data_IF_942129582051
#
_entry.id   IF_942129582051
#
_cell.length_a   1.000
_cell.length_b   1.000
_cell.length_c   1.000
_cell.angle_alpha   90.00
_cell.angle_beta   90.00
_cell.angle_gamma   90.00
#
_symmetry.space_group_name_H-M   'P 1'
#
loop_
_entity.id
_entity.type
_entity.pdbx_description
1 polymer ?
#
# COMPACT_ATOMS: atom_id res chain seq x y z
N UNK A 1 -3.08 28.07 -24.09
CA UNK A 1 -4.36 27.27 -23.54
C UNK A 1 -4.45 27.31 -22.07
N UNK A 2 -5.44 28.34 -21.61
CA UNK A 2 -6.03 27.94 -20.06
C UNK A 2 -6.93 26.79 -19.64
N UNK A 3 -7.55 26.20 -20.51
CA UNK A 3 -8.27 25.21 -20.50
C UNK A 3 -8.12 23.75 -20.18
N UNK A 4 -6.67 23.25 -20.09
CA UNK A 4 -6.35 21.64 -19.64
C UNK A 4 -5.81 21.56 -18.22
N UNK A 5 -5.84 22.37 -17.30
CA UNK A 5 -6.01 21.72 -16.14
C UNK A 5 -7.50 21.39 -15.79
N UNK A 6 -7.90 19.90 -15.94
CA UNK A 6 -8.31 19.40 -15.54
C UNK A 6 -8.13 19.38 -13.82
N UNK A 7 -9.37 19.20 -12.93
CA UNK A 7 -9.20 19.95 -11.34
C UNK A 7 -8.37 18.52 -11.05
N UNK A 8 -6.82 18.19 -10.81
CA UNK A 8 -6.03 17.13 -10.41
C UNK A 8 -6.30 17.23 -8.83
N UNK A 9 -7.28 16.40 -8.27
CA UNK A 9 -7.76 16.09 -7.47
C UNK A 9 -6.20 15.55 -6.51
N UNK A 10 -6.09 16.73 -5.20
CA UNK A 10 -4.72 16.12 -4.96
C UNK A 10 -5.08 15.31 -3.26
N UNK A 11 -4.53 14.11 -3.19
CA UNK A 11 -5.04 13.46 -2.40
C UNK A 11 -4.14 13.96 -0.57
N UNK A 12 -4.56 13.78 0.42
CA UNK A 12 -4.40 14.25 1.53
C UNK A 12 -3.86 12.71 2.25
N UNK A 13 -3.10 13.33 2.99
CA UNK A 13 -2.04 12.43 3.46
C UNK A 13 -3.04 10.88 4.36
N UNK A 14 -3.78 11.98 5.12
CA UNK A 14 -4.95 10.99 5.81
C UNK A 14 -5.90 9.71 5.09
N UNK A 15 -5.97 10.01 3.75
CA UNK A 15 -6.59 9.32 2.54
C UNK A 15 -5.97 8.03 2.26
N UNK A 16 -4.65 8.78 2.64
CA UNK A 16 -3.34 7.36 1.99
C UNK A 16 -3.40 6.21 3.14
N UNK A 17 -3.41 7.04 4.53
CA UNK A 17 -3.06 6.18 5.60
C UNK A 17 -4.53 5.71 6.24
N UNK A 18 -5.57 5.74 5.49
CA UNK A 18 -7.10 5.17 5.89
C UNK A 18 -6.90 4.27 5.26
N UNK A 19 -6.32 4.53 3.23
CA UNK A 19 -6.37 3.49 3.09
C UNK A 19 -5.67 2.24 3.47
N UNK A 20 -4.45 2.41 3.93
CA UNK A 20 -3.46 1.50 4.28
C UNK A 20 -3.73 1.01 5.79
N UNK A 21 -4.63 1.41 6.16
CA UNK A 21 -5.22 0.38 7.49
C UNK A 21 -6.35 -0.28 6.65
N UNK A 22 -7.34 0.33 6.74
CA UNK A 22 -8.28 -0.50 5.71
C UNK A 22 -7.41 -1.86 4.88
N UNK A 23 -6.29 -1.86 4.51
CA UNK A 23 -5.64 -2.92 3.32
C UNK A 23 -5.42 -3.60 4.70
N UNK A 24 -4.49 -3.21 5.72
CA UNK A 24 -3.63 -3.97 6.32
C UNK A 24 -5.07 -4.84 7.38
N UNK A 25 -6.25 -3.93 7.58
CA UNK A 25 -7.37 -5.05 7.69
C UNK A 25 -8.08 -6.31 6.92
N UNK A 26 -7.93 -5.80 5.48
CA UNK A 26 -8.47 -6.72 4.82
C UNK A 26 -7.46 -8.02 4.56
N UNK A 27 -6.20 -7.81 4.47
CA UNK A 27 -4.75 -8.69 4.59
C UNK A 27 -4.81 -9.69 6.17
N UNK A 28 -4.92 -9.04 6.96
CA UNK A 28 -4.95 -9.40 8.66
C UNK A 28 -5.88 -10.84 8.57
N UNK A 29 -6.81 -10.61 7.72
CA UNK A 29 -8.31 -11.47 8.10
C UNK A 29 -7.64 -12.67 7.01
N UNK A 30 -7.21 -12.15 5.87
CA UNK A 30 -6.48 -12.88 4.91
C UNK A 30 -5.39 -14.07 5.36
N UNK A 31 -4.28 -13.32 6.34
CA UNK A 31 -3.12 -14.06 6.88
C UNK A 31 -3.39 -15.01 8.39
N UNK A 32 -4.37 -14.63 8.69
CA UNK A 32 -5.56 -15.01 9.97
C UNK A 32 -5.88 -16.30 9.39
N UNK A 33 -6.45 -15.94 8.32
CA UNK A 33 -7.29 -17.77 7.69
C UNK A 33 -6.44 -19.07 7.21
N UNK A 34 -5.28 -17.98 6.84
CA UNK A 34 -3.91 -18.91 6.10
C UNK A 34 -3.43 -19.08 7.12
N UNK A 35 -3.47 -19.01 8.56
CA UNK A 35 -2.17 -19.32 9.83
C UNK A 35 -1.18 -18.73 10.09
N UNK A 36 -0.86 -17.71 9.02
CA UNK A 36 0.52 -16.82 9.13
C UNK A 36 0.57 -15.82 10.29
N UNK A 37 -0.81 -15.72 10.74
CA UNK A 37 -0.95 -14.89 12.22
C UNK A 37 -2.09 -15.53 12.93
N UNK A 38 -1.52 -16.01 14.21
CA UNK A 38 -2.46 -16.55 14.94
C UNK A 38 -2.92 -15.87 15.82
N UNK A 39 -4.51 -15.95 16.35
CA UNK A 39 -4.55 -15.59 17.44
C UNK A 39 -4.08 -14.95 18.91
N UNK A 40 -3.10 -15.94 19.04
CA UNK A 40 -1.55 -15.54 19.75
C UNK A 40 -0.57 -14.50 19.49
N UNK A 41 -0.30 -14.20 18.24
CA UNK A 41 0.33 -12.96 17.78
C UNK A 41 -0.92 -11.37 17.97
N UNK A 42 -1.61 -11.48 18.40
CA UNK A 42 -2.69 -10.55 18.29
C UNK A 42 -2.61 -10.55 19.98
N UNK A 43 -3.26 -11.40 20.54
CA UNK A 43 -2.91 -11.35 22.40
C UNK A 43 -1.81 -10.92 22.41
N UNK A 44 0.03 -11.50 22.18
CA UNK A 44 0.61 -10.92 22.63
C UNK A 44 0.93 -9.52 22.29
N UNK A 45 0.56 -8.75 20.84
CA UNK A 45 0.57 -7.56 20.69
C UNK A 45 -0.25 -6.94 21.79
N UNK A 46 -1.57 -7.15 21.92
CA UNK A 46 -2.60 -6.55 23.11
C UNK A 46 -1.83 -6.19 24.41
N UNK A 47 -1.61 -7.75 25.29
CA UNK A 47 -0.90 -7.74 25.97
C UNK A 47 0.19 -7.13 26.41
N UNK A 48 1.23 -7.90 26.17
CA UNK A 48 2.75 -7.60 26.19
C UNK A 48 3.64 -6.47 25.30
N UNK A 49 2.50 -5.73 24.25
CA UNK A 49 2.86 -4.79 23.56
C UNK A 49 3.88 -4.85 22.61
N UNK A 50 4.26 -6.37 22.44
CA UNK A 50 5.04 -7.30 20.84
C UNK A 50 4.22 -7.39 19.70
N UNK A 51 4.71 -6.07 18.92
CA UNK A 51 3.32 -5.85 17.71
C UNK A 51 4.42 -6.24 16.61
N UNK A 52 5.73 -7.25 16.50
CA UNK A 52 6.38 -7.00 15.31
C UNK A 52 5.53 -7.72 14.15
N UNK A 53 4.74 -8.57 14.30
CA UNK A 53 4.15 -9.32 13.47
C UNK A 53 2.86 -8.15 12.80
N UNK A 54 2.42 -7.44 13.23
CA UNK A 54 0.97 -6.65 13.60
C UNK A 54 1.43 -5.43 12.81
N UNK A 55 2.64 -5.08 13.44
CA UNK A 55 2.89 -3.24 12.98
C UNK A 55 3.81 -2.70 11.84
N UNK A 56 4.58 -4.36 11.63
CA UNK A 56 5.95 -4.05 10.65
C UNK A 56 5.39 -5.33 9.70
N UNK A 57 5.03 -6.22 9.81
CA UNK A 57 5.08 -7.58 8.76
C UNK A 57 3.92 -7.43 7.66
N UNK A 58 2.70 -6.97 8.69
CA UNK A 58 1.14 -6.64 8.29
C UNK A 58 1.47 -6.07 7.29
N UNK A 59 1.65 -4.24 7.45
CA UNK A 59 1.84 -3.57 7.03
C UNK A 59 2.93 -3.45 5.45
N UNK A 60 3.94 -4.51 5.82
CA UNK A 60 5.15 -4.93 4.82
C UNK A 60 4.36 -5.54 3.63
N UNK A 61 3.61 -6.64 4.17
CA UNK A 61 3.22 -7.42 2.97
C UNK A 61 1.64 -6.68 2.62
N UNK A 62 1.14 -6.02 3.18
CA UNK A 62 0.07 -5.32 2.39
C UNK A 62 0.95 -4.25 1.38
N UNK A 63 1.48 -3.20 1.80
CA UNK A 63 2.56 -2.55 1.11
C UNK A 63 2.98 -3.66 -0.63
N UNK A 64 3.41 -4.81 0.06
CA UNK A 64 4.19 -5.70 -1.57
C UNK A 64 2.95 -6.03 -2.25
N UNK A 65 1.72 -6.30 -1.33
CA UNK A 65 0.44 -6.67 -2.06
C UNK A 65 0.13 -5.69 -3.23
N UNK A 66 0.21 -4.46 -2.61
CA UNK A 66 0.05 -3.19 -3.65
C UNK A 66 0.67 -2.68 -4.89
N UNK A 67 2.43 -3.17 -4.53
CA UNK A 67 3.14 -3.14 -5.22
C UNK A 67 2.91 -4.08 -6.72
N UNK A 68 2.66 -5.49 -6.37
CA UNK A 68 2.34 -6.70 -7.42
C UNK A 68 1.24 -6.76 -8.08
N UNK A 69 0.01 -5.88 -7.63
CA UNK A 69 -1.33 -5.49 -7.89
C UNK A 69 -0.59 -4.19 -8.93
N UNK A 70 -0.25 -3.32 -8.83
CA UNK A 70 0.26 -2.27 -9.73
C UNK A 70 0.67 -2.20 -10.95
N UNK A 71 2.04 -3.21 -10.62
CA UNK A 71 3.03 -3.38 -11.83
C UNK A 71 2.31 -4.41 -12.41
N UNK A 72 1.61 -5.12 -12.22
CA UNK A 72 0.52 -6.41 -12.83
C UNK A 72 -0.70 -5.10 -14.02
N UNK A 73 -1.23 -4.01 -13.19
CA UNK A 73 -2.67 -3.32 -13.76
C UNK A 73 -2.04 -2.56 -15.21
N UNK A 74 -0.81 -2.32 -15.52
CA UNK A 74 -0.30 -1.40 -16.68
C UNK A 74 -0.34 0.20 -16.22
N UNK A 75 -1.00 -0.17 -14.70
CA UNK A 75 -1.11 1.31 -14.13
C UNK A 75 0.06 2.54 -13.98
N UNK A 76 -0.18 3.86 -14.23
CA UNK A 76 1.37 4.65 -14.02
C UNK A 76 1.40 5.27 -12.89
N UNK A 77 0.80 4.68 -11.86
CA UNK A 77 1.34 4.73 -10.30
C UNK A 77 0.89 3.65 -9.62
N UNK A 78 0.62 3.81 -7.85
CA UNK A 78 0.19 2.85 -7.13
C UNK A 78 -1.33 2.82 -7.36
N UNK A 79 -1.83 1.41 -7.30
CA UNK A 79 -2.99 0.88 -7.39
C UNK A 79 -3.50 0.79 -6.12
N UNK A 80 -4.20 1.60 -5.26
CA UNK A 80 -4.57 1.45 -3.89
C UNK A 80 -6.15 1.31 -3.54
N UNK A 81 -7.14 1.63 -2.86
CA UNK A 81 -8.56 1.36 -2.70
C UNK A 81 -9.10 1.62 -4.09
N UNK A 82 -10.52 0.65 -4.51
CA UNK A 82 -11.48 1.10 -5.33
C UNK A 82 -11.24 1.88 -6.41
N UNK A 83 -10.03 1.21 -7.41
CA UNK A 83 -9.56 1.68 -8.42
C UNK A 83 -9.17 3.16 -8.58
N UNK A 84 -8.41 3.60 -7.51
CA UNK A 84 -7.85 4.78 -6.98
C UNK A 84 -6.24 4.28 -6.98
N UNK A 85 -5.88 4.75 -8.32
CA UNK A 85 -4.34 5.34 -8.55
C UNK A 85 -4.04 6.43 -8.19
N UNK A 86 -2.81 6.55 -7.25
CA UNK A 86 -1.62 7.70 -6.81
C UNK A 86 -0.76 7.31 -7.75
N UNK A 87 -0.56 8.65 -8.37
CA UNK A 87 0.55 9.17 -9.45
C UNK A 87 1.35 10.62 -8.55
N UNK A 88 2.53 10.73 -9.40
CA UNK A 88 3.08 11.79 -8.95
C UNK A 88 2.38 13.28 -8.81
N UNK A 89 1.40 13.25 -9.78
CA UNK A 89 0.31 14.36 -10.24
C UNK A 89 -0.51 14.45 -8.74
N UNK A 90 -1.27 13.37 -8.21
CA UNK A 90 -2.20 13.50 -7.45
C UNK A 90 -1.88 13.07 -5.98
N UNK A 91 -0.72 12.56 -5.60
CA UNK A 91 -0.12 12.11 -4.33
C UNK A 91 0.20 13.09 -3.59
N UNK A 92 -0.13 12.80 -2.12
CA UNK A 92 0.56 14.16 -0.87
C UNK A 92 1.55 14.94 -1.13
N UNK A 93 1.52 16.22 -1.32
CA UNK A 93 2.79 17.01 -1.43
C UNK A 93 3.54 17.06 0.04
N UNK A 94 3.08 16.86 1.24
CA UNK A 94 3.85 16.38 2.45
C UNK A 94 5.60 15.56 2.22
N UNK A 95 6.16 16.04 2.73
CA UNK A 95 7.40 15.24 2.98
C UNK A 95 7.40 13.58 3.20
N UNK A 96 6.31 13.52 4.35
CA UNK A 96 6.72 12.02 4.52
C UNK A 96 5.88 10.88 3.51
N UNK A 97 5.02 12.05 2.76
CA UNK A 97 4.58 10.83 2.13
C UNK A 97 5.96 11.08 0.56
N UNK A 98 5.92 12.34 0.21
CA UNK A 98 7.64 11.82 -0.75
C UNK A 98 8.50 10.95 -0.53
N UNK A 99 9.05 11.04 1.12
CA UNK A 99 9.76 9.74 0.72
C UNK A 99 9.15 8.21 1.27
N UNK A 100 7.99 8.10 1.49
CA UNK A 100 7.16 7.00 1.28
C UNK A 100 6.90 6.93 -0.42
N UNK A 101 6.10 7.51 -1.13
CA UNK A 101 5.60 7.09 -2.40
C UNK A 101 6.72 6.91 -3.47
N UNK A 102 7.61 7.83 -2.98
CA UNK A 102 8.79 7.83 -4.49
C UNK A 102 9.49 6.64 -4.49
N UNK A 103 10.28 6.10 -3.15
CA UNK A 103 10.46 4.63 -3.36
C UNK A 103 9.53 3.26 -4.03
N UNK A 104 8.20 3.54 -3.23
CA UNK A 104 7.58 2.72 -3.43
C UNK A 104 6.97 2.74 -5.28
N UNK A 105 7.03 3.86 -6.22
CA UNK A 105 6.85 3.46 -7.60
C UNK A 105 7.89 3.74 -8.08
N UNK A 106 9.54 3.48 -7.75
CA UNK A 106 10.96 3.12 -8.07
C UNK A 106 10.58 1.39 -7.80
N UNK A 107 9.89 0.82 -6.85
CA UNK A 107 10.21 -0.52 -6.63
C UNK A 107 8.78 -1.40 -7.29
N UNK A 108 7.41 -0.60 -7.65
CA UNK A 108 6.45 -1.20 -8.85
C UNK A 108 7.01 -1.11 -10.20
N UNK A 109 7.97 -0.25 -10.50
CA UNK A 109 8.58 -0.90 -11.89
C UNK A 109 9.63 -1.10 -12.09
N UNK A 110 10.54 -1.54 -11.10
CA UNK A 110 11.48 -2.29 -10.78
C UNK A 110 10.83 -4.03 -10.99
N UNK A 111 9.79 -4.34 -10.25
CA UNK A 111 8.77 -5.41 -9.94
C UNK A 111 7.98 -5.66 -11.21
N UNK A 112 7.26 -4.58 -12.00
CA UNK A 112 7.11 -5.10 -13.09
C UNK A 112 7.88 -5.05 -14.47
N UNK A 113 9.11 -4.81 -14.54
CA UNK A 113 10.24 -5.01 -15.10
C UNK A 113 11.30 -6.45 -14.84
N UNK A 114 10.48 -7.41 -13.76
CA UNK A 114 11.07 -8.73 -13.50
C UNK A 114 10.22 -9.82 -14.84
N UNK A 115 9.52 -9.63 -15.30
CA UNK A 115 8.34 -10.60 -15.76
C UNK A 115 8.19 -11.60 -15.03
N UNK A 116 7.36 -11.34 -13.72
CA UNK A 116 7.40 -12.48 -12.70
C UNK A 116 5.85 -13.54 -13.11
N UNK A 117 6.11 -14.58 -13.31
CA UNK A 117 5.07 -15.46 -14.14
C UNK A 117 4.43 -16.14 -12.42
N UNK A 118 3.30 -16.46 -11.87
CA UNK A 118 2.71 -16.89 -11.25
C UNK A 118 2.96 -18.27 -11.03
N UNK A 119 3.74 -18.71 -9.96
CA UNK A 119 4.33 -20.06 -9.66
C UNK A 119 3.45 -20.65 -9.25
#
# INVERSE_FOLDING_TARGET
SRTLKKAITLYKPVQVWEWLFKSCEVNGRILVRDGLIDVKDVEECLVKGNCKKLYIQLPAWTVLQCLLASAKSNSSGLVISDGVELTEMNSPRDKVFAWLVGPLMIMKEQIKNLELTEG
#
